data_IF_662263581868
#
_entry.id   IF_662263581868
#
_cell.length_a   1.000
_cell.length_b   1.000
_cell.length_c   1.000
_cell.angle_alpha   90.00
_cell.angle_beta   90.00
_cell.angle_gamma   90.00
#
_symmetry.space_group_name_H-M   'P 1'
#
loop_
_entity.id
_entity.type
_entity.pdbx_description
1 polymer ?
#
# COMPACT_ATOMS: atom_id res chain seq x y z
N UNK A 1 -0.62 -4.44 8.04
CA UNK A 1 -0.64 -5.70 6.81
C UNK A 1 -0.68 -6.66 6.25
N UNK A 2 0.50 -7.19 6.36
CA UNK A 2 0.57 -8.26 5.60
C UNK A 2 -0.58 -9.84 6.61
N UNK A 3 -0.05 -9.92 7.50
CA UNK A 3 -1.12 -10.86 8.59
C UNK A 3 -2.44 -10.16 8.62
N UNK A 4 -3.08 -8.90 8.53
CA UNK A 4 -4.35 -8.31 8.35
C UNK A 4 -4.78 -8.62 6.66
N UNK A 5 -3.97 -8.30 6.11
CA UNK A 5 -4.46 -9.18 4.35
C UNK A 5 -4.75 -10.67 4.68
N UNK A 6 -3.75 -11.43 5.41
CA UNK A 6 -3.73 -12.84 5.21
C UNK A 6 -4.81 -13.04 6.29
N UNK A 7 -5.90 -12.43 6.94
CA UNK A 7 -6.57 -13.08 8.10
C UNK A 7 -8.08 -13.04 7.27
N UNK A 8 -8.53 -11.86 6.30
CA UNK A 8 -9.08 -11.30 5.79
C UNK A 8 -9.64 -12.05 4.83
N UNK A 9 -8.82 -12.18 3.67
CA UNK A 9 -8.68 -12.80 2.45
C UNK A 9 -9.66 -13.59 2.30
N UNK A 10 -10.06 -14.78 3.13
CA UNK A 10 -10.70 -15.94 2.47
C UNK A 10 -11.87 -15.50 3.07
N UNK A 11 -12.74 -14.27 3.38
CA UNK A 11 -13.96 -13.65 4.23
C UNK A 11 -14.47 -12.75 3.09
N UNK A 12 -13.83 -12.13 1.85
CA UNK A 12 -13.66 -11.43 0.81
C UNK A 12 -14.53 -12.60 0.27
N UNK A 13 -15.69 -11.31 -0.55
CA UNK A 13 -16.54 -11.57 -1.62
C UNK A 13 -15.63 -11.45 -2.54
N UNK A 14 -16.08 -12.53 -3.72
CA UNK A 14 -15.23 -13.06 -4.55
C UNK A 14 -15.27 -11.37 -5.82
N UNK A 15 -15.82 -10.33 -5.64
CA UNK A 15 -15.37 -8.97 -6.25
C UNK A 15 -15.33 -8.27 -5.30
N UNK A 16 -14.47 -7.74 -5.30
CA UNK A 16 -13.37 -6.41 -4.69
C UNK A 16 -13.87 -5.30 -5.58
N UNK A 17 -14.33 -3.89 -4.75
CA UNK A 17 -14.11 -2.21 -5.68
C UNK A 17 -12.66 -1.85 -5.47
N UNK A 18 -11.87 -1.85 -6.19
CA UNK A 18 -10.55 -1.78 -6.51
C UNK A 18 -10.14 -0.19 -7.00
N UNK A 19 -11.15 0.05 -7.86
CA UNK A 19 -11.24 2.02 -8.18
C UNK A 19 -12.47 2.34 -7.93
N UNK A 20 -12.43 3.73 -7.90
CA UNK A 20 -13.51 4.60 -7.50
C UNK A 20 -13.12 5.55 -8.47
N UNK A 21 -14.15 6.04 -9.40
CA UNK A 21 -14.06 7.16 -10.25
C UNK A 21 -14.27 8.87 -9.50
N UNK A 22 -14.53 9.19 -10.05
CA UNK A 22 -13.96 10.98 -9.33
C UNK A 22 -15.48 11.19 -9.06
N UNK A 23 -16.89 10.79 -9.92
CA UNK A 23 -18.15 10.28 -8.94
C UNK A 23 -18.42 9.96 -7.76
N UNK A 24 -17.74 8.94 -7.37
CA UNK A 24 -17.40 7.98 -6.43
C UNK A 24 -18.33 6.55 -6.93
N UNK A 25 -18.27 6.62 -7.84
CA UNK A 25 -18.71 4.74 -8.47
C UNK A 25 -17.86 3.97 -8.59
N UNK A 26 -17.99 2.44 -8.09
CA UNK A 26 -17.23 1.91 -8.43
C UNK A 26 -17.13 1.47 -10.41
N UNK A 27 -15.67 1.89 -10.86
CA UNK A 27 -15.29 2.06 -11.38
C UNK A 27 -14.67 0.67 -12.79
N UNK A 28 -14.32 0.17 -11.15
CA UNK A 28 -13.15 -0.97 -11.62
C UNK A 28 -13.51 -2.75 -10.49
N UNK A 29 -13.68 -3.71 -10.39
CA UNK A 29 -13.80 -4.26 -9.80
C UNK A 29 -12.58 -5.92 -9.88
N UNK A 30 -12.03 -5.95 -9.11
CA UNK A 30 -11.23 -7.84 -9.70
C UNK A 30 -11.72 -8.53 -8.24
N UNK A 31 -10.64 -9.58 -8.75
CA UNK A 31 -11.12 -10.86 -7.53
C UNK A 31 -9.88 -10.48 -6.41
N UNK A 32 -10.78 -11.60 -5.26
CA UNK A 32 -10.44 -11.24 -3.57
C UNK A 32 -8.95 -10.86 -3.82
N UNK A 33 -8.25 -12.14 -4.72
CA UNK A 33 -6.96 -12.08 -4.46
C UNK A 33 -6.57 -10.55 -4.96
N UNK A 34 -6.54 -10.13 -5.52
CA UNK A 34 -6.32 -8.37 -5.85
C UNK A 34 -6.35 -7.41 -4.93
N UNK A 35 -6.71 -7.93 -3.62
CA UNK A 35 -6.19 -7.39 -2.24
C UNK A 35 -5.06 -7.47 -1.56
N UNK A 36 -4.02 -8.36 -2.11
CA UNK A 36 -2.61 -8.54 -2.06
C UNK A 36 -1.49 -7.53 -2.35
N UNK A 37 -1.80 -7.05 -4.02
CA UNK A 37 -1.49 -5.88 -3.96
C UNK A 37 -1.17 -4.82 -3.40
N UNK A 38 -1.89 -4.36 -2.72
CA UNK A 38 -1.70 -3.61 -1.36
C UNK A 38 -0.96 -3.70 -0.66
N UNK A 39 -0.36 -4.82 -0.01
CA UNK A 39 0.38 -5.27 1.56
C UNK A 39 1.82 -5.43 0.23
N UNK A 40 1.91 -5.68 -1.05
CA UNK A 40 3.24 -6.27 -1.89
C UNK A 40 3.83 -4.98 -2.43
N UNK A 41 2.94 -3.69 -2.37
CA UNK A 41 3.35 -2.66 -2.90
C UNK A 41 3.95 -1.82 -1.21
N UNK A 42 2.75 -1.35 -0.47
CA UNK A 42 3.56 -1.33 0.78
C UNK A 42 4.92 -1.64 1.07
N UNK A 43 5.46 -3.25 0.95
CA UNK A 43 6.54 -3.77 0.93
C UNK A 43 7.74 -3.12 0.15
N UNK A 44 6.83 -3.04 -1.21
CA UNK A 44 8.07 -2.77 -2.61
C UNK A 44 8.28 -1.01 -1.69
N UNK A 45 7.87 -0.08 -1.31
CA UNK A 45 7.90 0.90 -1.71
C UNK A 45 9.18 1.03 0.15
N UNK A 46 8.45 0.36 1.15
CA UNK A 46 9.83 0.13 2.40
C UNK A 46 10.85 -0.04 1.72
N UNK A 47 11.23 -1.20 1.15
CA UNK A 47 12.31 -2.03 0.63
C UNK A 47 13.10 -0.88 -0.16
N UNK A 48 12.29 -0.54 -1.17
CA UNK A 48 12.95 0.77 -1.81
C UNK A 48 13.56 2.08 -1.24
N UNK A 49 12.56 2.69 -0.79
CA UNK A 49 12.84 4.22 0.13
C UNK A 49 14.01 3.90 1.03
N UNK A 50 14.12 2.41 1.41
CA UNK A 50 15.19 2.42 2.85
C UNK A 50 16.22 1.98 1.94
N UNK A 51 16.50 1.50 1.29
CA UNK A 51 17.44 0.76 -0.36
C UNK A 51 17.75 2.18 -0.39
N UNK A 52 17.27 2.85 -1.12
CA UNK A 52 17.81 4.13 -1.86
C UNK A 52 18.32 5.27 -0.54
N UNK A 53 17.38 5.58 0.47
CA UNK A 53 17.60 5.95 1.24
C UNK A 53 19.22 5.83 2.10
N UNK A 54 19.40 4.21 2.29
CA UNK A 54 21.04 4.17 2.81
C UNK A 54 21.85 4.66 1.80
N UNK A 55 21.33 4.34 0.10
CA UNK A 55 22.50 4.52 -0.56
C UNK A 55 22.64 6.00 -0.79
N UNK A 56 21.68 6.83 -1.02
CA UNK A 56 22.25 8.74 -0.97
C UNK A 56 22.56 9.33 0.48
N UNK A 57 22.30 8.58 1.48
CA UNK A 57 22.83 9.09 2.70
C UNK A 57 23.98 9.34 2.74
N UNK A 58 25.29 8.91 1.89
CA UNK A 58 26.63 9.81 1.95
C UNK A 58 26.57 10.92 1.18
N UNK A 59 25.93 11.02 0.08
CA UNK A 59 25.73 12.34 -0.86
C UNK A 59 24.78 13.46 -0.28
N UNK A 60 23.81 12.93 0.07
CA UNK A 60 22.59 13.99 0.76
C UNK A 60 21.51 13.16 1.69
N UNK A 61 21.93 14.43 2.85
CA UNK A 61 21.18 13.72 4.20
C UNK A 61 19.76 13.73 4.38
N UNK A 62 19.48 15.11 3.17
CA UNK A 62 18.24 15.89 2.80
C UNK A 62 17.68 14.25 2.24
N UNK A 63 17.68 14.17 1.12
CA UNK A 63 17.21 13.18 0.31
C UNK A 63 16.99 12.07 0.57
N UNK A 64 17.94 11.45 1.79
CA UNK A 64 17.81 10.50 2.52
C UNK A 64 16.32 9.79 3.38
N UNK A 65 16.55 11.73 4.61
CA UNK A 65 15.48 12.01 4.79
C UNK A 65 14.02 12.15 4.35
N UNK A 66 14.05 12.62 3.60
CA UNK A 66 12.53 12.34 2.56
C UNK A 66 11.72 11.69 2.46
N UNK A 67 13.45 10.31 1.73
CA UNK A 67 13.00 9.23 1.48
C UNK A 67 12.25 8.10 2.48
N UNK A 68 12.91 8.05 3.90
CA UNK A 68 12.64 7.74 4.80
C UNK A 68 11.16 8.41 5.69
N UNK A 69 11.25 9.66 5.48
CA UNK A 69 9.97 10.51 6.29
C UNK A 69 8.84 10.15 5.40
N UNK A 70 8.96 9.94 3.76
CA UNK A 70 7.66 9.92 3.24
C UNK A 70 7.20 8.09 3.55
N UNK A 71 8.13 7.48 3.83
CA UNK A 71 7.72 5.63 3.64
C UNK A 71 6.78 5.96 4.47
N UNK A 72 6.89 6.02 5.63
CA UNK A 72 5.25 5.56 6.57
C UNK A 72 4.29 6.46 6.12
N UNK A 73 4.52 7.64 5.70
CA UNK A 73 2.71 8.30 5.21
C UNK A 73 2.63 7.59 3.84
N UNK A 74 2.49 6.73 3.21
CA UNK A 74 2.69 5.57 2.03
C UNK A 74 1.77 4.52 2.76
N UNK A 75 2.60 3.90 3.68
CA UNK A 75 2.04 2.89 4.97
C UNK A 75 0.33 3.13 5.05
N UNK A 76 0.59 4.46 5.82
CA UNK A 76 -0.81 5.24 6.44
C UNK A 76 -1.84 4.85 5.54
N UNK A 77 -1.18 5.77 4.25
CA UNK A 77 -2.12 5.80 2.92
C UNK A 77 -2.57 4.42 2.27
N UNK A 78 -1.92 3.32 2.19
CA UNK A 78 -2.23 1.94 1.90
C UNK A 78 -3.01 1.34 2.98
N UNK A 79 -2.51 1.47 4.66
CA UNK A 79 -3.44 0.70 5.65
C UNK A 79 -4.91 1.16 5.48
N UNK A 80 -5.12 2.53 5.51
CA UNK A 80 -6.54 3.07 5.26
C UNK A 80 -7.31 2.50 3.93
N UNK A 81 -6.85 2.85 2.88
CA UNK A 81 -7.27 1.82 1.54
C UNK A 81 -7.49 0.46 2.13
N UNK A 82 -6.84 -0.05 2.70
CA UNK A 82 -6.96 -1.90 2.80
C UNK A 82 -7.93 -2.06 4.02
N UNK A 83 -7.66 -1.10 4.79
CA UNK A 83 -9.36 -1.37 5.91
C UNK A 83 -10.79 -0.75 5.13
N UNK A 84 -10.37 0.49 4.33
CA UNK A 84 -11.35 0.63 3.46
C UNK A 84 -12.51 -0.66 2.57
N UNK A 85 -11.45 -1.15 2.19
CA UNK A 85 -12.05 -2.49 1.52
C UNK A 85 -12.58 -3.42 2.17
N UNK A 86 -11.81 -4.07 3.38
CA UNK A 86 -12.43 -5.06 4.01
C UNK A 86 -13.44 -4.57 4.76
N UNK A 87 -13.76 -3.09 5.31
CA UNK A 87 -15.05 -3.11 6.20
C UNK A 87 -15.63 -1.92 5.44
#
# INVERSE_FOLDING_TARGET
MLAYTFNEVDFLPDGLPLHWDATGEVDRTGDASSIWTLPLLALTVLVVNTGLATLVLPFDRVVARLLVSFTPLVQIAIGIALLRIVN
#
